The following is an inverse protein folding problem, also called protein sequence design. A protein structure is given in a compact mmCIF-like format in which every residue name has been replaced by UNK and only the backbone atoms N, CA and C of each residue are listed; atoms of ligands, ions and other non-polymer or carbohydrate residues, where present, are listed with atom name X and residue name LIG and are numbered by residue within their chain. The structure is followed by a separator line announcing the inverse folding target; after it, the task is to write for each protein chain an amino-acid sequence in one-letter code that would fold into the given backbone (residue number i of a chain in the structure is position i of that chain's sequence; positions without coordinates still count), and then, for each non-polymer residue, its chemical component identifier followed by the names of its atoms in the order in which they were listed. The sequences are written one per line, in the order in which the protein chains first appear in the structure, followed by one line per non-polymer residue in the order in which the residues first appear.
data_IF_380406788762
#
_entry.id   IF_380406788762
#
_cell.length_a   1.000
_cell.length_b   1.000
_cell.length_c   1.000
_cell.angle_alpha   90.00
_cell.angle_beta   90.00
_cell.angle_gamma   90.00
#
_symmetry.space_group_name_H-M   'P 1'
#
loop_
_entity.id
_entity.type
_entity.pdbx_description
1 polymer ?
#
# COMPACT_ATOMS: atom_id res chain seq x y z
N UNK A 1 -10.41 25.89 -12.37
CA UNK A 1 -10.73 24.72 -11.76
C UNK A 1 -10.09 23.88 -11.88
N UNK A 2 -9.96 22.90 -10.68
CA UNK A 2 -9.36 21.61 -10.80
C UNK A 2 -10.40 20.80 -11.64
N UNK A 3 -9.98 19.73 -12.52
CA UNK A 3 -10.78 18.45 -13.13
C UNK A 3 -11.56 17.69 -11.99
N UNK A 4 -12.44 17.35 -11.79
CA UNK A 4 -13.79 17.12 -11.03
C UNK A 4 -14.02 17.61 -9.79
N UNK A 5 -13.54 18.79 -9.89
CA UNK A 5 -14.19 19.24 -8.63
C UNK A 5 -15.07 19.55 -8.05
N UNK A 6 -16.09 19.21 -9.08
CA UNK A 6 -17.52 19.32 -8.70
C UNK A 6 -18.31 18.45 -7.70
N UNK A 7 -17.57 16.96 -8.37
CA UNK A 7 -18.08 15.36 -8.30
C UNK A 7 -16.95 15.29 -6.54
N UNK A 8 -16.07 16.49 -6.06
CA UNK A 8 -15.55 16.53 -4.96
C UNK A 8 -15.84 17.29 -3.70
N UNK A 9 -17.23 18.28 -4.24
CA UNK A 9 -17.76 19.32 -3.21
C UNK A 9 -19.02 18.54 -2.95
N UNK A 10 -19.10 18.82 -1.31
CA UNK A 10 -20.59 18.43 -0.54
C UNK A 10 -20.05 16.90 -0.22
N UNK A 11 -21.52 16.13 0.56
CA UNK A 11 -21.67 14.81 0.83
C UNK A 11 -21.58 13.80 -0.04
N UNK A 12 -20.35 13.51 0.19
CA UNK A 12 -19.66 12.22 -1.00
C UNK A 12 -20.64 11.19 -0.82
N UNK A 13 -21.70 11.25 -1.30
CA UNK A 13 -22.61 9.80 -1.76
C UNK A 13 -21.92 8.74 -2.91
N UNK A 14 -22.33 7.59 -2.54
CA UNK A 14 -21.49 6.19 -3.67
C UNK A 14 -21.90 6.59 -4.91
N UNK A 15 -22.90 7.71 -5.67
CA UNK A 15 -22.94 8.12 -7.36
C UNK A 15 -21.69 9.09 -7.26
N UNK A 16 -21.83 10.33 -6.33
CA UNK A 16 -20.51 10.95 -6.85
C UNK A 16 -18.86 9.98 -7.38
N UNK A 17 -19.14 9.49 -5.97
CA UNK A 17 -17.84 8.29 -6.16
C UNK A 17 -17.88 7.74 -7.62
N UNK A 18 -18.86 7.18 -7.67
CA UNK A 18 -19.15 6.60 -9.16
C UNK A 18 -18.93 7.34 -10.38
N UNK A 19 -19.59 8.75 -10.31
CA UNK A 19 -19.12 9.61 -11.53
C UNK A 19 -17.54 9.57 -11.19
N UNK A 20 -16.90 10.34 -10.23
CA UNK A 20 -15.29 10.60 -10.09
C UNK A 20 -14.78 9.48 -10.90
N UNK A 21 -14.84 8.21 -10.37
CA UNK A 21 -14.25 7.13 -10.54
C UNK A 21 -14.25 6.98 -11.88
N UNK A 22 -15.60 7.18 -12.50
CA UNK A 22 -15.61 7.34 -14.25
C UNK A 22 -14.19 7.56 -15.01
N UNK A 23 -13.92 8.70 -14.52
CA UNK A 23 -12.54 9.46 -14.85
C UNK A 23 -11.15 8.50 -14.87
N UNK A 24 -11.51 7.22 -14.43
CA UNK A 24 -9.74 6.51 -14.22
C UNK A 24 -9.17 6.75 -15.40
N UNK A 25 -9.46 6.23 -16.48
CA UNK A 25 -8.88 6.25 -17.81
C UNK A 25 -7.95 8.08 -18.67
N UNK A 26 -8.88 8.58 -17.86
CA UNK A 26 -8.31 10.17 -18.03
C UNK A 26 -7.07 10.90 -17.37
N UNK A 27 -7.03 9.74 -16.32
CA UNK A 27 -6.09 10.55 -15.22
C UNK A 27 -4.46 10.68 -16.16
N UNK A 28 -3.76 11.43 -15.96
CA UNK A 28 -2.48 11.40 -16.37
C UNK A 28 -1.23 10.64 -15.14
N UNK A 29 -0.41 9.92 -15.50
CA UNK A 29 0.57 9.37 -15.12
C UNK A 29 1.18 10.44 -14.04
N UNK A 30 1.69 10.37 -12.84
CA UNK A 30 2.60 10.72 -12.82
C UNK A 30 4.15 10.69 -13.55
N UNK A 31 4.97 11.41 -13.77
CA UNK A 31 6.46 11.29 -14.34
C UNK A 31 6.71 10.55 -13.50
N UNK A 32 7.23 10.85 -12.06
CA UNK A 32 7.70 9.98 -11.28
C UNK A 32 7.49 8.76 -11.39
N UNK A 33 6.53 8.46 -11.37
CA UNK A 33 6.13 7.14 -11.43
C UNK A 33 5.58 5.75 -12.72
N UNK A 34 6.11 7.09 -13.64
CA UNK A 34 6.80 6.49 -14.80
C UNK A 34 7.85 5.82 -15.32
N UNK A 35 9.14 7.11 -14.65
CA UNK A 35 10.66 6.63 -14.40
C UNK A 35 10.58 5.58 -13.71
N UNK A 36 9.78 5.47 -12.30
CA UNK A 36 10.13 4.13 -11.29
C UNK A 36 9.54 2.95 -12.02
N UNK A 37 8.59 2.99 -12.22
CA UNK A 37 7.95 1.96 -13.13
C UNK A 37 8.56 1.41 -14.60
N UNK A 38 9.40 2.18 -15.25
CA UNK A 38 9.90 1.76 -16.20
C UNK A 38 11.69 1.63 -15.75
N UNK A 39 12.42 1.75 -14.96
CA UNK A 39 13.25 1.44 -13.91
C UNK A 39 13.25 -0.40 -12.99
N UNK A 40 11.82 -0.28 -12.67
CA UNK A 40 12.09 -1.23 -12.23
C UNK A 40 12.01 -2.66 -13.16
N UNK A 41 10.82 -1.99 -14.56
CA UNK A 41 11.16 -3.11 -15.41
C UNK A 41 12.28 -3.38 -16.16
N UNK A 42 12.98 -2.61 -16.62
CA UNK A 42 14.58 -2.72 -16.92
C UNK A 42 15.14 -3.46 -15.97
N UNK A 43 14.96 -2.91 -14.76
CA UNK A 43 16.16 -4.06 -13.93
C UNK A 43 15.56 -5.17 -13.60
N UNK A 44 14.65 -5.55 -14.05
CA UNK A 44 13.99 -7.35 -13.95
C UNK A 44 12.99 -7.27 -12.26
N UNK A 45 13.12 -5.89 -11.82
CA UNK A 45 12.09 -5.80 -10.88
C UNK A 45 10.33 -6.36 -10.86
N UNK A 46 9.88 -7.29 -9.85
CA UNK A 46 8.37 -6.99 -10.20
C UNK A 46 8.05 -6.01 -9.20
N UNK A 47 6.57 -5.08 -9.94
CA UNK A 47 5.69 -4.85 -8.54
C UNK A 47 4.24 -5.09 -9.13
N UNK A 48 3.67 -4.74 -7.76
CA UNK A 48 2.17 -4.70 -7.85
C UNK A 48 1.34 -3.42 -7.76
N UNK A 49 0.23 -3.21 -7.79
CA UNK A 49 -0.08 -1.91 -7.25
C UNK A 49 -1.16 -2.00 -6.52
N UNK A 50 -1.08 -1.22 -5.76
CA UNK A 50 -2.01 -0.88 -4.00
C UNK A 50 -2.77 0.48 -4.61
N UNK A 51 -4.25 0.58 -5.19
CA UNK A 51 -5.34 1.47 -4.97
C UNK A 51 -6.18 1.37 -3.73
N UNK A 52 -6.76 2.43 -3.24
CA UNK A 52 -8.07 3.06 -2.37
C UNK A 52 -9.52 3.10 -3.61
N UNK A 53 -9.04 2.70 -4.47
CA UNK A 53 -10.54 2.76 -5.50
C UNK A 53 -10.93 1.38 -5.21
N UNK A 54 -11.99 1.26 -5.37
CA UNK A 54 -12.98 0.16 -4.50
C UNK A 54 -13.14 -0.67 -6.07
N UNK A 55 -13.59 -1.79 -5.70
CA UNK A 55 -13.75 -3.26 -6.25
C UNK A 55 -13.75 -3.68 -7.56
N UNK A 56 -15.13 -2.35 -7.94
CA UNK A 56 -16.08 -2.21 -9.00
C UNK A 56 -15.03 -1.58 -10.36
N UNK A 57 -14.30 -0.57 -9.27
CA UNK A 57 -13.34 0.27 -10.36
C UNK A 57 -12.23 -0.76 -11.11
N UNK A 58 -11.64 -1.88 -10.23
CA UNK A 58 -10.55 -2.79 -10.82
C UNK A 58 -10.60 -3.11 -11.94
N UNK A 59 -11.65 -3.41 -12.96
CA UNK A 59 -11.03 -3.20 -14.47
C UNK A 59 -10.78 -2.25 -14.93
N UNK A 60 -11.41 -1.00 -14.46
CA UNK A 60 -10.39 0.51 -15.19
C UNK A 60 -9.33 0.56 -14.80
N UNK A 61 -8.69 0.54 -13.43
CA UNK A 61 -7.29 0.32 -12.84
C UNK A 61 -5.99 -0.37 -13.77
N UNK A 62 -7.20 -1.83 -13.78
CA UNK A 62 -6.04 -2.57 -14.95
C UNK A 62 -5.83 -2.22 -16.28
N UNK A 63 -6.82 -1.80 -16.81
CA UNK A 63 -6.71 -1.04 -18.54
C UNK A 63 -5.98 0.46 -18.28
N UNK A 64 -6.23 0.89 -17.44
CA UNK A 64 -4.82 2.36 -16.61
C UNK A 64 -3.88 2.15 -17.19
N UNK A 65 -3.57 0.91 -15.71
CA UNK A 65 -2.15 0.48 -15.94
C UNK A 65 -1.39 -0.67 -17.02
N UNK A 66 -2.08 -0.89 -17.53
CA UNK A 66 -1.79 -1.51 -18.84
C UNK A 66 -1.47 -0.79 -20.27
N UNK A 67 -1.98 0.88 -20.03
CA UNK A 67 -2.25 1.82 -21.08
C UNK A 67 -0.82 2.48 -20.89
N UNK A 68 0.01 2.67 -19.39
CA UNK A 68 0.70 3.62 -18.94
C UNK A 68 1.85 3.09 -18.79
N UNK A 69 1.95 2.25 -17.34
CA UNK A 69 3.17 1.48 -17.46
C UNK A 69 3.36 0.21 -18.09
N UNK A 70 4.78 0.17 -18.16
CA UNK A 70 5.91 -0.70 -18.96
C UNK A 70 5.41 -2.44 -17.80
N UNK A 71 5.45 -3.18 -19.21
CA UNK A 71 5.70 -4.66 -18.12
C UNK A 71 4.10 -5.07 -17.51
N UNK A 72 3.97 -5.81 -17.07
CA UNK A 72 2.21 -5.89 -16.38
C UNK A 72 3.00 -5.92 -14.58
N UNK A 73 1.94 -5.51 -13.84
CA UNK A 73 1.72 -5.61 -12.36
C UNK A 73 1.55 -6.80 -12.06
N UNK A 74 2.28 -7.63 -11.38
CA UNK A 74 1.93 -8.48 -10.89
C UNK A 74 0.27 -8.95 -10.18
N UNK A 75 -0.13 -7.90 -9.59
CA UNK A 75 -1.44 -7.88 -8.82
C UNK A 75 -1.86 -6.29 -8.69
N UNK A 76 -3.17 -6.21 -8.67
CA UNK A 76 -3.57 -4.98 -8.56
C UNK A 76 -4.60 -5.18 -6.97
N UNK A 77 -4.10 -4.67 -6.15
CA UNK A 77 -4.68 -4.57 -4.97
C UNK A 77 -6.06 -2.95 -4.77
N UNK A 78 -6.93 -3.69 -4.51
CA UNK A 78 -8.19 -2.43 -4.80
C UNK A 78 -8.55 -2.75 -3.29
N UNK A 79 -9.33 -1.43 -2.97
CA UNK A 79 -9.83 -1.14 -1.58
C UNK A 79 -11.07 -1.97 -1.20
N UNK A 80 -11.04 -2.41 0.70
CA UNK A 80 -11.96 -3.54 1.03
C UNK A 80 -13.21 -2.68 0.83
N UNK A 81 -13.39 -1.70 0.71
CA UNK A 81 -14.79 -0.23 0.94
C UNK A 81 -14.40 1.09 1.00
N UNK A 82 -15.41 1.60 1.22
CA UNK A 82 -15.46 2.79 0.94
C UNK A 82 -15.53 3.07 2.97
N UNK A 83 -14.98 4.60 2.77
CA UNK A 83 -14.77 5.50 4.40
C UNK A 83 -13.66 5.30 5.42
N UNK A 84 -12.78 3.75 5.10
CA UNK A 84 -11.39 4.13 6.09
C UNK A 84 -10.63 5.28 5.32
N UNK A 85 -9.38 5.00 5.91
CA UNK A 85 -8.22 5.74 5.27
C UNK A 85 -7.22 5.06 4.65
N UNK A 86 -6.52 5.67 3.61
CA UNK A 86 -5.58 5.39 2.61
C UNK A 86 -5.34 4.63 2.80
N UNK A 87 -4.06 4.74 4.24
CA UNK A 87 -3.19 4.12 5.01
C UNK A 87 -3.35 3.06 5.39
N UNK A 88 -4.21 2.38 5.99
CA UNK A 88 -4.78 1.06 6.34
C UNK A 88 -5.22 0.22 5.52
N UNK A 89 -5.64 0.85 4.06
CA UNK A 89 -6.44 -0.23 2.60
C UNK A 89 -4.51 -0.49 2.23
N UNK A 90 -3.72 0.06 2.29
CA UNK A 90 -2.31 -0.09 1.85
C UNK A 90 -1.93 -0.93 2.97
N UNK A 91 -1.74 -0.71 4.25
CA UNK A 91 -1.54 -1.86 5.05
C UNK A 91 -1.83 -3.25 4.59
N UNK A 92 -3.35 -3.15 4.95
CA UNK A 92 -4.08 -4.38 4.72
C UNK A 92 -3.73 -5.43 3.27
N UNK A 93 -3.32 -4.47 2.12
CA UNK A 93 -2.50 -5.33 1.14
C UNK A 93 -1.45 -5.25 0.80
N UNK A 94 -0.58 -5.13 1.82
CA UNK A 94 1.03 -5.05 2.29
C UNK A 94 1.10 -6.39 2.83
N UNK A 95 0.00 -6.77 3.88
CA UNK A 95 0.03 -7.51 4.71
C UNK A 95 -0.33 -9.19 3.82
N UNK A 96 -1.23 -8.91 2.92
CA UNK A 96 -1.95 -9.75 1.82
C UNK A 96 -1.02 -10.40 1.32
N UNK A 97 0.20 -9.29 0.81
CA UNK A 97 1.00 -9.43 -0.38
C UNK A 97 2.37 -10.46 0.53
N UNK A 98 2.41 -10.36 2.40
CA UNK A 98 3.67 -10.75 2.83
C UNK A 98 3.08 -12.54 3.41
N UNK A 99 1.89 -12.73 3.85
CA UNK A 99 0.96 -13.84 3.65
C UNK A 99 1.14 -14.58 2.32
N UNK A 100 0.68 -14.52 1.41
CA UNK A 100 0.80 -14.87 -0.12
C UNK A 100 2.16 -16.07 -0.04
N UNK A 101 2.07 -16.87 -1.36
CA UNK A 101 2.91 -17.83 -1.65
C UNK A 101 3.91 -16.82 -2.83
N UNK A 102 3.54 -15.74 -3.05
CA UNK A 102 4.22 -15.05 -4.13
C UNK A 102 5.57 -14.74 -3.47
N UNK A 103 6.11 -13.43 -4.45
CA UNK A 103 6.79 -12.69 -3.99
C UNK A 103 6.78 -11.43 -2.85
N UNK A 104 7.88 -11.59 -2.30
CA UNK A 104 7.47 -11.00 -1.07
C UNK A 104 7.27 -9.15 -1.17
N UNK A 105 6.62 -8.48 -0.58
CA UNK A 105 6.56 -7.32 -0.94
C UNK A 105 7.91 -6.54 -0.22
N UNK A 106 9.12 -5.84 -0.71
CA UNK A 106 9.95 -5.04 0.00
C UNK A 106 9.60 -3.89 0.36
N UNK A 107 8.67 -3.27 -0.13
CA UNK A 107 9.20 -1.18 -0.27
C UNK A 107 7.88 -1.34 -1.09
N UNK A 108 6.94 -0.25 0.17
CA UNK A 108 5.86 0.51 -0.29
C UNK A 108 6.10 1.80 -0.99
N UNK A 109 5.70 2.29 -1.65
CA UNK A 109 5.92 3.37 -2.50
C UNK A 109 4.48 4.06 -2.75
N UNK A 110 4.61 5.35 -2.02
CA UNK A 110 3.22 6.37 -2.42
C UNK A 110 3.83 7.79 -2.59
N UNK A 111 2.73 8.67 -3.36
CA UNK A 111 3.07 9.97 -3.74
C UNK A 111 2.35 11.10 -2.46
N UNK A 112 1.53 9.97 -1.63
CA UNK A 112 0.99 11.13 -0.02
C UNK A 112 1.99 10.95 0.85
N UNK A 113 2.49 12.24 1.27
CA UNK A 113 3.39 11.87 2.57
C UNK A 113 2.94 11.34 3.74
N UNK A 114 1.67 12.17 3.90
CA UNK A 114 0.79 11.69 4.93
C UNK A 114 0.40 9.93 4.84
N UNK A 115 0.28 9.43 4.17
CA UNK A 115 -0.01 8.08 4.00
C UNK A 115 1.43 7.12 3.99
N UNK A 116 2.46 7.83 3.40
CA UNK A 116 3.75 7.60 3.76
C UNK A 116 3.88 7.43 5.42
N UNK A 117 3.92 8.21 6.42
CA UNK A 117 4.15 8.25 7.20
C UNK A 117 2.94 7.49 7.70
N UNK A 118 2.03 7.07 7.86
CA UNK A 118 0.74 6.22 8.84
C UNK A 118 1.75 4.97 8.18
N UNK A 119 2.31 4.67 6.98
CA UNK A 119 2.50 3.17 6.83
C UNK A 119 4.05 3.21 7.68
N UNK A 120 4.70 3.92 8.23
CA UNK A 120 5.88 4.23 9.05
C UNK A 120 5.57 3.57 10.24
N UNK A 121 4.42 4.30 10.74
CA UNK A 121 3.73 4.34 12.20
C UNK A 121 3.36 2.76 12.09
N UNK A 122 2.14 2.08 10.70
CA UNK A 122 2.02 0.27 11.24
C UNK A 122 3.68 -0.21 11.01
N UNK A 123 4.65 0.51 10.98
CA UNK A 123 6.32 -0.51 11.21
C UNK A 123 5.96 -0.84 9.75
N UNK A 124 5.82 -0.21 8.57
CA UNK A 124 5.84 -0.88 7.28
C UNK A 124 6.77 -0.37 6.30
N UNK A 125 7.75 -0.90 5.58
CA UNK A 125 8.73 -0.40 5.09
C UNK A 125 8.24 0.50 3.55
N UNK A 126 8.11 1.92 3.53
CA UNK A 126 7.49 2.76 2.86
C UNK A 126 8.40 4.12 2.73
N UNK A 127 8.55 4.35 1.41
CA UNK A 127 8.96 5.77 1.20
C UNK A 127 8.14 6.24 0.04
N UNK A 128 8.37 7.74 0.06
CA UNK A 128 8.27 8.45 -0.93
C UNK A 128 8.56 8.56 -1.69
N UNK A 129 7.88 8.48 -3.15
CA UNK A 129 8.08 8.51 -4.68
C UNK A 129 8.89 9.58 -4.91
N UNK A 130 9.15 10.65 -4.55
CA UNK A 130 10.01 12.07 -5.05
C UNK A 130 11.51 11.46 -4.37
N UNK A 131 11.45 10.50 -2.96
CA UNK A 131 12.75 9.55 -2.76
C UNK A 131 13.24 8.89 -3.54
N UNK A 132 12.60 8.11 -4.47
CA UNK A 132 12.89 7.23 -5.79
C UNK A 132 13.39 8.06 -6.50
N UNK A 133 13.47 9.16 -7.34
CA UNK A 133 13.05 9.97 -8.24
C UNK A 133 14.51 10.14 -8.52
N UNK A 134 15.42 10.07 -9.60
CA UNK A 134 16.47 10.61 -9.93
C UNK A 134 17.80 9.63 -9.07
N UNK A 135 17.22 8.39 -8.54
CA UNK A 135 18.18 7.21 -7.93
C UNK A 135 18.55 6.75 -9.15
N UNK A 136 20.00 6.49 -9.21
CA UNK A 136 20.72 5.18 -10.66
C UNK A 136 20.29 4.13 -10.27
N UNK A 137 20.27 3.56 -11.28
CA UNK A 137 20.13 2.11 -11.04
C UNK A 137 20.59 1.14 -10.22
N UNK A 138 21.91 1.37 -10.03
CA UNK A 138 22.45 0.38 -8.96
C UNK A 138 21.77 1.06 -7.52
N UNK A 139 21.89 2.20 -7.24
CA UNK A 139 21.55 2.59 -6.07
C UNK A 139 19.96 2.36 -5.94
N UNK A 140 19.01 2.22 -7.02
CA UNK A 140 17.89 1.56 -6.45
C UNK A 140 17.83 0.29 -6.70
N UNK A 141 18.78 -0.67 -6.86
CA UNK A 141 19.02 -1.65 -6.84
C UNK A 141 19.60 -2.24 -5.70
N UNK A 142 20.12 -1.99 -4.87
CA UNK A 142 20.74 -1.71 -3.55
C UNK A 142 19.83 -1.70 -2.62
N UNK A 143 18.87 -0.49 -3.07
CA UNK A 143 17.85 -0.11 -2.01
C UNK A 143 16.77 -1.21 -1.85
N UNK A 144 16.35 -1.70 -3.04
CA UNK A 144 15.69 -2.73 -3.26
C UNK A 144 15.71 -4.28 -2.67
N UNK A 145 16.92 -4.15 -3.15
CA UNK A 145 17.32 -5.87 -2.55
C UNK A 145 17.95 -5.72 -1.22
N UNK A 146 18.09 -4.46 -0.35
CA UNK A 146 17.71 -4.61 1.27
C UNK A 146 16.47 -4.38 1.47
N UNK A 147 16.03 -4.12 1.01
CA UNK A 147 14.68 -4.10 1.40
C UNK A 147 13.79 -5.21 1.69
N UNK A 148 13.96 -5.92 0.33
CA UNK A 148 13.36 -7.32 0.02
C UNK A 148 14.02 -8.29 1.37
N UNK A 149 15.14 -8.19 1.56
CA UNK A 149 15.73 -8.68 2.64
C UNK A 149 15.15 -8.92 4.33
N UNK A 150 15.00 -8.07 4.16
CA UNK A 150 14.58 -7.34 5.61
C UNK A 150 12.90 -7.35 5.97
N UNK A 151 12.24 -7.67 4.44
CA UNK A 151 10.86 -8.16 4.40
C UNK A 151 10.88 -9.84 4.65
N UNK A 152 12.27 -10.17 3.46
CA UNK A 152 11.94 -11.90 3.75
C UNK A 152 12.52 -12.08 5.36
N UNK A 153 13.34 -11.22 5.86
CA UNK A 153 13.25 -11.64 7.47
C UNK A 153 12.11 -11.76 8.16
N UNK A 154 11.03 -10.33 7.93
CA UNK A 154 10.32 -10.46 8.45
C UNK A 154 9.26 -11.80 8.48
N UNK A 155 9.04 -12.01 7.24
CA UNK A 155 7.78 -13.02 7.03
C UNK A 155 8.12 -14.33 7.65
N UNK A 156 9.54 -14.46 7.48
CA UNK A 156 10.29 -16.16 8.22
C UNK A 156 9.88 -15.65 9.53
N UNK A 157 10.36 -14.64 10.22
CA UNK A 157 9.83 -14.48 11.52
C UNK A 157 8.58 -14.54 11.79
N UNK A 158 7.36 -13.91 11.45
CA UNK A 158 6.33 -13.77 11.59
C UNK A 158 5.79 -15.97 11.25
N UNK A 159 5.90 -16.41 10.16
CA UNK A 159 5.71 -17.87 9.78
C UNK A 159 6.27 -18.49 10.95
N UNK A 160 7.55 -18.76 11.36
CA UNK A 160 8.30 -19.25 12.69
C UNK A 160 7.17 -18.98 14.04
N UNK A 161 6.68 -17.92 14.14
CA UNK A 161 5.62 -17.54 15.36
C UNK A 161 4.44 -18.28 15.29
N UNK A 162 4.06 -18.11 14.34
CA UNK A 162 2.12 -18.76 14.07
C UNK A 162 2.61 -20.62 14.51
N UNK A 163 4.00 -20.90 13.43
CA UNK A 163 3.67 -22.07 13.91
C UNK A 163 4.49 -22.89 15.54
N UNK A 164 5.03 -21.88 16.49
CA UNK A 164 5.23 -22.52 17.41
C UNK A 164 4.14 -22.10 18.27
N UNK A 165 3.01 -20.99 17.87
CA UNK A 165 1.48 -21.05 18.29
C UNK A 165 0.80 -22.24 17.96
N UNK A 166 0.85 -23.07 16.97
CA UNK A 166 0.36 -24.46 16.65
C UNK A 166 -0.98 -23.91 16.03
N UNK A 167 -1.13 -22.52 15.20
CA UNK A 167 -1.85 -21.92 14.56
C UNK A 167 -1.29 -22.48 12.75
N UNK A 168 -2.20 -22.91 12.23
CA UNK A 168 -1.75 -23.19 10.91
C UNK A 168 -1.77 -21.63 10.31
N UNK A 169 -0.63 -21.61 9.53
CA UNK A 169 -0.33 -20.49 8.46
C UNK A 169 -1.53 -20.08 7.67
N UNK A 170 -2.82 -20.26 8.21
CA UNK A 170 -3.81 -19.52 7.16
C UNK A 170 -4.08 -17.90 7.38
N UNK A 171 -4.14 -17.47 6.28
CA UNK A 171 -3.94 -16.14 5.95
C UNK A 171 -4.96 -15.56 6.96
N UNK A 172 -6.32 -15.61 7.58
CA UNK A 172 -7.07 -15.17 8.19
C UNK A 172 -6.93 -15.67 9.68
N UNK A 173 -5.69 -16.02 10.11
CA UNK A 173 -5.66 -15.87 11.74
C UNK A 173 -4.49 -15.19 11.58
N UNK A 174 -3.09 -14.96 10.50
CA UNK A 174 -2.25 -13.77 10.86
C UNK A 174 -3.03 -12.57 10.60
N UNK A 175 -3.88 -12.66 9.44
CA UNK A 175 -4.11 -11.26 9.72
C UNK A 175 -4.92 -10.88 10.79
N UNK A 176 -5.84 -11.48 11.82
CA UNK A 176 -6.84 -11.43 12.32
C UNK A 176 -5.87 -11.08 14.02
N UNK A 177 -4.88 -12.20 14.26
CA UNK A 177 -4.03 -11.16 15.24
C UNK A 177 -2.72 -10.50 14.73
N UNK A 178 -2.37 -9.83 13.92
CA UNK A 178 -1.97 -8.62 13.53
C UNK A 178 -3.10 -7.68 13.77
N UNK A 179 -4.52 -7.50 13.48
CA UNK A 179 -5.24 -6.53 13.67
C UNK A 179 -6.16 -6.40 15.62
N UNK A 180 -5.87 -7.57 16.04
CA UNK A 180 -5.69 -7.33 17.41
C UNK A 180 -4.60 -6.59 18.10
N UNK A 181 -3.31 -7.35 17.94
CA UNK A 181 -2.36 -6.51 18.24
C UNK A 181 -2.08 -4.77 17.82
N UNK A 182 -2.35 -4.69 16.89
CA UNK A 182 -2.47 -2.99 16.46
C UNK A 182 -3.70 -2.17 17.47
N UNK A 183 -4.17 -2.90 16.97
CA UNK A 183 -5.97 -2.40 17.55
C UNK A 183 -5.43 -2.15 19.41
N UNK A 184 -4.95 -3.30 20.12
CA UNK A 184 -4.41 -3.05 21.12
C UNK A 184 -3.34 -2.07 21.81
N UNK A 185 -2.14 -2.22 20.63
CA UNK A 185 -1.04 -1.10 20.64
C UNK A 185 -1.70 0.29 20.63
N UNK A 186 -2.93 0.91 19.71
CA UNK A 186 -3.73 1.91 19.63
C UNK A 186 -4.21 2.38 20.78
N UNK A 187 -5.02 1.29 21.36
CA UNK A 187 -5.65 1.41 22.50
C UNK A 187 -5.34 1.77 23.82
N UNK A 188 -3.89 1.38 23.94
CA UNK A 188 -2.95 1.38 24.59
C UNK A 188 -2.32 2.23 24.74
N UNK A 189 -1.68 3.23 23.71
CA UNK A 189 -1.22 4.41 23.75
C UNK A 189 -2.02 5.47 23.66
N UNK A 190 -3.48 5.75 23.43
CA UNK A 190 -5.27 6.77 23.44
C UNK A 190 -5.02 6.29 25.45
N UNK A 191 -4.24 5.18 25.83
CA UNK A 191 -4.66 5.34 27.57
C UNK A 191 -3.62 6.21 28.24
N UNK A 192 -2.75 6.15 27.42
CA UNK A 192 -1.18 6.29 28.18
C UNK A 192 -1.29 7.81 28.25
N UNK A 193 -1.94 8.49 27.35
CA UNK A 193 -1.92 10.13 26.74
C UNK A 193 -3.31 10.66 27.15
N UNK A 194 -3.84 10.19 27.61
CA UNK A 194 -5.18 10.59 28.95
C UNK A 194 -4.80 11.30 30.42
N UNK A 195 -3.55 10.25 30.89
CA UNK A 195 -3.13 10.96 32.00
C UNK A 195 -2.10 11.33 32.55
N UNK A 196 -2.06 12.71 31.41
CA UNK A 196 -0.61 13.37 31.75
C UNK A 196 -1.24 14.86 31.45
N UNK A 197 -2.54 15.52 32.39
CA UNK A 197 -2.53 16.79 32.80
C UNK A 197 -2.44 16.89 33.82
N UNK A 198 -1.11 17.63 34.38
CA UNK A 198 -0.70 18.03 35.43
C UNK A 198 -1.63 19.47 35.78
N UNK A 199 -2.91 19.28 36.67
CA UNK A 199 -2.87 20.73 37.50
C UNK A 199 -2.00 21.97 37.85
#
# INVERSE_FOLDING_TARGET
MRPYQRELMGPRTHEQWRRFFAHTPQAAPMPAGIELANALYRLGWRYAISTTRPPWNGGMVSRWVRQYLPGRAEWIYVSGGEGRRPAEHKRDHYIEAMVSRGPVCGLFVDDETAVVDQLIEFDLPAMHIDELAGLSDAALTELLAYSVKNADARRRKLRAEARAEGTSTNRDELLREHYQRVKQTAETDDAQGADQVPE
#
